data_IF_866129634268
#
_entry.id   IF_866129634268
#
_cell.length_a   1.000
_cell.length_b   1.000
_cell.length_c   1.000
_cell.angle_alpha   90.00
_cell.angle_beta   90.00
_cell.angle_gamma   90.00
#
_symmetry.space_group_name_H-M   'P 1'
#
loop_
_entity.id
_entity.type
_entity.pdbx_description
1 polymer ?
#
# COMPACT_ATOMS: atom_id res chain seq x y z
N UNK A 1 -35.01 -2.93 5.06
CA UNK A 1 -34.49 -3.76 6.33
C UNK A 1 -33.21 -3.16 6.92
N UNK A 2 -33.07 -2.68 7.63
CA UNK A 2 -32.01 -2.32 8.24
C UNK A 2 -31.13 -3.73 8.54
N UNK A 3 -30.28 -3.38 8.05
CA UNK A 3 -28.71 -4.56 8.49
C UNK A 3 -28.49 -3.98 9.62
N UNK A 4 -28.69 -5.04 10.29
CA UNK A 4 -28.44 -4.45 11.99
C UNK A 4 -26.90 -5.14 12.06
N UNK A 5 -26.15 -4.63 12.62
CA UNK A 5 -24.22 -4.39 12.45
C UNK A 5 -24.29 -5.74 13.55
N UNK A 6 -24.08 -6.64 12.85
CA UNK A 6 -23.43 -8.16 13.36
C UNK A 6 -22.44 -7.54 14.33
N UNK A 7 -22.17 -8.23 15.63
CA UNK A 7 -20.87 -7.92 16.70
C UNK A 7 -19.86 -8.51 15.81
N UNK A 8 -19.40 -7.25 15.15
CA UNK A 8 -17.92 -7.52 14.84
C UNK A 8 -17.01 -8.45 15.05
N UNK A 9 -16.37 -9.68 14.95
CA UNK A 9 -15.71 -10.43 15.59
C UNK A 9 -14.35 -9.91 15.47
N UNK A 10 -13.88 -9.86 16.63
CA UNK A 10 -12.58 -8.96 16.25
C UNK A 10 -11.33 -9.81 15.47
N UNK A 11 -11.36 -10.89 15.51
CA UNK A 11 -10.55 -11.36 14.24
C UNK A 11 -10.89 -11.52 12.97
N UNK A 12 -11.49 -10.60 12.49
CA UNK A 12 -12.18 -10.41 11.23
C UNK A 12 -11.54 -8.89 11.10
N UNK A 13 -11.09 -8.34 11.70
CA UNK A 13 -10.33 -6.59 11.71
C UNK A 13 -9.24 -6.85 10.54
N UNK A 14 -9.08 -5.86 9.76
CA UNK A 14 -8.26 -5.78 8.75
C UNK A 14 -7.06 -4.73 9.29
N UNK A 15 -6.49 -5.42 8.70
CA UNK A 15 -4.06 -5.26 9.55
C UNK A 15 -3.45 -4.92 8.11
N UNK A 16 -2.35 -3.92 8.38
CA UNK A 16 -1.28 -4.11 7.27
C UNK A 16 -0.49 -5.13 7.49
N UNK A 17 -0.17 -6.03 7.07
CA UNK A 17 0.59 -7.44 6.97
C UNK A 17 1.78 -7.51 6.48
N UNK A 18 2.12 -6.40 5.44
CA UNK A 18 3.44 -6.07 5.19
C UNK A 18 3.22 -4.95 3.42
N UNK A 19 4.52 -3.86 3.97
CA UNK A 19 4.12 -3.03 2.98
C UNK A 19 5.58 -3.59 2.09
N UNK A 20 5.38 -3.66 1.17
CA UNK A 20 6.47 -3.44 -0.18
C UNK A 20 6.63 -2.50 -0.87
N UNK A 21 8.27 -2.38 -0.59
CA UNK A 21 8.56 -1.07 -1.28
C UNK A 21 9.84 -1.19 -2.51
N UNK A 22 9.71 -0.97 -3.18
CA UNK A 22 9.99 -1.57 -4.82
C UNK A 22 10.60 -0.59 -5.47
N UNK A 23 12.17 0.23 -5.85
CA UNK A 23 12.91 0.56 -7.09
C UNK A 23 13.31 -0.11 -7.95
N UNK A 24 12.61 0.10 -9.37
CA UNK A 24 13.09 -0.35 -10.74
C UNK A 24 14.00 0.22 -11.31
N UNK A 25 15.48 0.12 -11.57
CA UNK A 25 15.99 1.19 -12.30
C UNK A 25 16.51 0.76 -13.43
N UNK A 26 15.89 -0.37 -14.10
CA UNK A 26 16.37 -1.25 -15.16
C UNK A 26 17.51 -1.26 -15.67
N UNK A 27 18.63 -1.05 -15.02
CA UNK A 27 19.84 -1.61 -15.58
C UNK A 27 20.96 -1.49 -14.21
N UNK A 28 22.43 -2.57 -14.57
CA UNK A 28 22.65 -2.86 -13.17
C UNK A 28 24.07 -1.67 -13.24
N UNK A 29 24.91 -1.52 -11.86
CA UNK A 29 25.68 -0.60 -11.95
C UNK A 29 25.50 -0.17 -10.43
N UNK A 30 26.23 1.09 -10.91
CA UNK A 30 25.99 2.52 -9.66
C UNK A 30 24.95 3.08 -9.18
N UNK A 31 23.94 3.55 -10.31
CA UNK A 31 22.69 3.80 -9.82
C UNK A 31 22.11 2.80 -9.44
N UNK A 32 21.86 1.44 -9.21
CA UNK A 32 21.08 0.29 -8.24
C UNK A 32 21.77 0.70 -6.52
N UNK A 33 23.13 0.76 -7.30
CA UNK A 33 24.04 0.61 -5.40
C UNK A 33 23.62 2.36 -5.04
N UNK A 34 23.22 3.34 -5.30
CA UNK A 34 22.65 4.24 -5.00
C UNK A 34 20.82 4.36 -4.72
N UNK A 35 20.17 3.38 -5.07
CA UNK A 35 18.74 3.18 -4.85
C UNK A 35 18.66 2.53 -3.70
N UNK A 36 19.19 1.64 -3.71
CA UNK A 36 19.71 0.86 -2.22
C UNK A 36 19.83 1.76 -0.91
N UNK A 37 20.87 2.72 -1.28
CA UNK A 37 20.72 3.57 -0.30
C UNK A 37 19.73 4.53 0.20
N UNK A 38 18.69 4.87 -1.05
CA UNK A 38 18.33 5.44 -0.41
C UNK A 38 16.86 4.58 0.19
N UNK A 39 16.83 3.36 -0.09
CA UNK A 39 15.56 2.37 0.19
C UNK A 39 16.29 1.99 1.43
N UNK A 40 17.49 2.49 2.44
CA UNK A 40 18.05 1.94 3.31
C UNK A 40 17.71 2.97 4.04
N UNK A 41 17.96 3.98 3.72
CA UNK A 41 17.09 5.23 4.53
C UNK A 41 16.11 5.71 4.89
N UNK A 42 15.23 5.15 3.89
CA UNK A 42 13.99 4.95 4.34
C UNK A 42 13.50 4.47 5.27
N UNK A 43 14.10 3.14 5.17
CA UNK A 43 13.42 1.75 5.68
C UNK A 43 14.20 1.96 6.81
N UNK A 44 15.39 2.12 7.15
CA UNK A 44 16.59 1.70 8.42
C UNK A 44 16.96 0.18 8.27
N UNK A 45 16.55 -0.24 6.81
CA UNK A 45 17.18 -1.95 6.43
C UNK A 45 17.66 -2.25 5.29
N UNK A 46 18.53 -3.05 5.65
CA UNK A 46 19.28 -3.49 3.94
C UNK A 46 18.60 -3.98 3.05
N UNK A 47 18.17 -3.40 1.74
CA UNK A 47 17.49 -4.00 0.66
C UNK A 47 17.68 -5.01 0.38
N UNK A 48 16.94 -5.84 -0.55
CA UNK A 48 17.26 -7.29 -0.90
C UNK A 48 17.69 -6.75 -2.82
N UNK A 49 18.79 -7.11 -3.55
CA UNK A 49 18.62 -6.76 -4.58
C UNK A 49 17.90 -8.40 -5.59
N UNK A 50 17.07 -8.04 -6.15
CA UNK A 50 16.14 -8.27 -7.31
C UNK A 50 16.74 -8.63 -8.98
N UNK A 51 17.34 -10.12 -9.10
CA UNK A 51 17.84 -10.65 -10.13
C UNK A 51 16.76 -10.46 -11.62
N UNK A 52 17.36 -10.43 -12.40
CA UNK A 52 16.33 -10.48 -14.36
C UNK A 52 16.04 -12.12 -13.87
N UNK A 53 15.21 -12.44 -14.70
CA UNK A 53 14.69 -14.02 -14.65
C UNK A 53 14.79 -14.07 -16.62
N UNK A 54 14.65 -12.98 -17.43
CA UNK A 54 14.84 -13.02 -18.14
C UNK A 54 15.69 -12.35 -19.06
N UNK A 55 16.40 -12.52 -20.46
CA UNK A 55 17.01 -11.69 -21.30
C UNK A 55 16.22 -10.65 -22.02
N UNK A 56 16.11 -9.26 -22.07
CA UNK A 56 15.32 -8.54 -23.25
C UNK A 56 16.17 -7.63 -23.68
N UNK A 57 16.20 -7.72 -24.87
CA UNK A 57 17.48 -6.90 -25.84
C UNK A 57 16.77 -5.69 -25.94
N UNK A 58 15.92 -5.64 -25.54
CA UNK A 58 14.97 -4.28 -26.03
C UNK A 58 15.04 -3.07 -24.74
N UNK A 59 15.38 -4.19 -24.08
CA UNK A 59 15.10 -3.34 -22.10
C UNK A 59 17.24 -3.08 -21.77
N UNK A 60 17.75 -3.79 -22.80
CA UNK A 60 19.19 -4.25 -22.51
C UNK A 60 20.01 -4.99 -21.53
N UNK A 61 18.66 -5.95 -20.51
CA UNK A 61 18.56 -6.31 -19.91
C UNK A 61 19.15 -7.84 -19.87
N UNK A 62 20.04 -8.29 -19.20
CA UNK A 62 20.66 -10.11 -19.83
C UNK A 62 20.16 -10.92 -18.18
N UNK A 63 20.10 -11.87 -18.03
CA UNK A 63 19.27 -13.31 -17.37
C UNK A 63 20.46 -12.84 -16.05
N UNK A 64 20.18 -13.02 -14.89
CA UNK A 64 20.90 -12.98 -13.57
C UNK A 64 21.38 -11.31 -13.21
N UNK A 65 20.97 -11.16 -14.33
CA UNK A 65 21.73 -9.31 -13.66
C UNK A 65 20.92 -8.79 -12.78
N UNK A 66 21.10 -8.01 -11.64
CA UNK A 66 20.58 -6.92 -10.95
C UNK A 66 20.04 -5.67 -11.80
N UNK A 67 18.84 -6.06 -11.29
CA UNK A 67 17.93 -4.23 -11.88
C UNK A 67 17.10 -3.70 -10.98
N UNK A 68 16.34 -4.12 -10.13
CA UNK A 68 15.79 -4.09 -9.18
C UNK A 68 16.32 -3.81 -7.52
N UNK A 69 15.62 -3.19 -6.55
CA UNK A 69 16.37 -3.34 -5.44
C UNK A 69 14.37 -3.16 -4.58
N UNK A 70 14.67 -4.18 -3.29
CA UNK A 70 13.20 -4.12 -3.30
C UNK A 70 13.42 -4.21 -1.43
N UNK A 71 12.42 -3.89 -0.76
CA UNK A 71 12.43 -3.91 0.89
C UNK A 71 10.65 -4.12 1.32
N UNK A 72 11.22 -4.93 2.03
CA UNK A 72 9.63 -5.49 2.63
C UNK A 72 9.52 -5.00 4.45
N UNK A 73 8.93 -3.89 4.37
CA UNK A 73 9.03 -3.74 6.12
C UNK A 73 7.09 -3.68 6.89
N UNK A 74 7.08 -4.52 8.17
CA UNK A 74 6.27 -5.02 8.89
C UNK A 74 6.24 -4.11 9.66
N UNK A 75 5.06 -3.85 11.02
CA UNK A 75 4.59 -3.34 12.22
C UNK A 75 4.48 -2.11 12.12
N UNK A 76 4.70 -1.32 12.69
CA UNK A 76 4.63 0.28 12.81
C UNK A 76 5.45 1.56 12.04
N UNK A 77 6.53 0.61 11.67
CA UNK A 77 7.32 1.24 10.66
C UNK A 77 6.55 1.27 9.62
N UNK A 78 5.63 0.33 8.74
CA UNK A 78 5.25 0.39 7.87
C UNK A 78 3.74 1.42 8.06
N UNK A 79 3.43 1.44 8.94
CA UNK A 79 2.34 2.27 9.05
C UNK A 79 2.81 3.75 8.93
N UNK A 80 4.01 4.03 9.58
CA UNK A 80 4.73 5.93 9.69
C UNK A 80 4.72 6.03 7.61
N UNK A 81 5.52 4.75 7.20
CA UNK A 81 5.91 5.00 5.82
C UNK A 81 4.72 5.28 4.68
N UNK A 82 4.02 4.34 5.30
CA UNK A 82 2.32 4.56 4.35
C UNK A 82 1.82 6.00 4.81
N UNK A 83 1.81 6.47 5.73
CA UNK A 83 1.16 7.66 6.26
C UNK A 83 2.03 8.93 5.05
N UNK A 84 3.50 8.75 5.61
CA UNK A 84 4.32 9.84 4.92
C UNK A 84 3.73 9.29 2.83
N UNK A 85 3.45 8.50 2.08
CA UNK A 85 3.38 8.12 1.15
C UNK A 85 2.13 8.49 0.52
N UNK A 86 1.04 8.63 1.65
CA UNK A 86 -0.25 8.83 1.24
C UNK A 86 -0.71 10.55 1.47
N UNK A 87 0.27 11.00 2.20
CA UNK A 87 0.88 12.71 2.40
C UNK A 87 0.65 13.24 0.63
N UNK A 88 2.13 12.39 0.39
CA UNK A 88 2.16 12.87 -1.14
C UNK A 88 1.46 12.47 -1.79
N UNK A 89 0.39 11.58 -1.71
CA UNK A 89 -0.51 11.92 -2.72
C UNK A 89 -2.20 12.33 -2.37
N UNK A 90 -1.93 13.39 -1.84
CA UNK A 90 -3.19 14.26 -1.02
C UNK A 90 -4.23 12.75 -0.49
N UNK A 91 -3.90 11.64 -0.12
CA UNK A 91 -4.97 10.78 0.28
C UNK A 91 -5.68 10.43 -0.85
N UNK A 92 -5.44 10.54 -2.33
CA UNK A 92 -5.82 10.40 -3.37
C UNK A 92 -6.14 8.66 -3.77
N UNK A 93 -6.79 8.01 -3.80
CA UNK A 93 -6.46 6.77 -4.63
C UNK A 93 -7.72 6.21 -5.56
N UNK A 94 -7.28 5.98 -6.97
CA UNK A 94 -8.20 5.37 -7.76
C UNK A 94 -8.81 3.80 -7.48
N UNK A 95 -10.47 3.74 -7.87
CA UNK A 95 -10.73 2.32 -7.28
C UNK A 95 -9.75 1.18 -8.21
N UNK A 96 -9.29 1.56 -9.39
CA UNK A 96 -8.24 0.75 -10.35
C UNK A 96 -6.64 0.43 -9.81
N UNK A 97 -6.41 1.20 -8.44
CA UNK A 97 -5.25 1.15 -7.85
C UNK A 97 -5.74 -0.53 -6.66
N UNK A 98 -6.71 -0.73 -6.14
CA UNK A 98 -7.28 -1.48 -5.55
C UNK A 98 -7.86 -3.14 -6.33
N UNK A 99 -6.96 -3.93 -6.36
CA UNK A 99 -6.84 -5.51 -6.49
C UNK A 99 -8.19 -5.94 -6.13
N UNK A 100 -8.52 -7.42 -6.59
CA UNK A 100 -9.77 -8.24 -6.48
C UNK A 100 -9.26 -8.99 -5.42
N UNK A 101 -7.83 -9.25 -5.03
CA UNK A 101 -7.59 -9.44 -3.35
C UNK A 101 -7.80 -8.06 -2.21
N UNK A 102 -8.00 -7.19 -2.54
CA UNK A 102 -8.35 -5.91 -1.90
C UNK A 102 -6.83 -5.55 -1.48
N UNK A 103 -6.02 -6.01 -1.88
CA UNK A 103 -4.80 -5.23 -1.98
C UNK A 103 -4.96 -4.28 -2.57
N UNK A 104 -3.44 -2.64 -2.13
CA UNK A 104 -4.09 -1.32 -2.92
C UNK A 104 -2.44 -1.51 -3.29
N UNK A 105 -1.81 -0.45 -4.04
CA UNK A 105 -0.66 0.16 -4.29
C UNK A 105 -0.60 1.49 -5.43
N UNK A 106 0.43 1.88 -5.12
CA UNK A 106 0.97 3.62 -5.53
C UNK A 106 2.28 3.36 -5.99
N UNK A 107 2.63 4.44 -6.64
CA UNK A 107 4.06 4.89 -7.27
C UNK A 107 4.11 6.05 -6.83
N UNK A 108 5.44 6.49 -6.43
CA UNK A 108 5.40 8.05 -6.08
C UNK A 108 6.75 8.25 -7.00
N UNK A 109 6.36 9.14 -8.29
CA UNK A 109 7.87 9.38 -8.84
C UNK A 109 8.60 9.91 -8.28
N UNK A 110 8.43 10.61 -7.37
CA UNK A 110 10.09 11.62 -6.41
C UNK A 110 10.13 10.68 -5.10
N UNK A 111 11.02 10.56 -4.64
CA UNK A 111 11.04 9.95 -3.47
C UNK A 111 11.55 11.37 -2.02
N UNK A 112 11.89 12.39 -2.39
CA UNK A 112 11.73 13.36 -1.98
C UNK A 112 11.05 13.84 -0.76
N UNK A 113 9.81 13.97 -1.78
CA UNK A 113 8.50 14.41 -1.61
C UNK A 113 8.12 13.13 -0.16
N UNK A 114 8.60 12.15 0.48
CA UNK A 114 8.83 11.41 1.44
C UNK A 114 9.69 11.90 2.57
N UNK A 115 10.33 12.79 2.79
CA UNK A 115 10.95 13.84 3.71
C UNK A 115 12.36 13.20 3.69
N UNK A 116 13.26 12.85 2.34
CA UNK A 116 14.39 12.17 2.36
C UNK A 116 15.23 14.12 2.18
N UNK A 117 16.54 14.33 2.44
CA UNK A 117 17.06 15.58 2.02
C UNK A 117 17.54 14.97 0.81
N UNK A 118 17.52 15.94 -0.30
CA UNK A 118 18.40 15.39 -1.59
C UNK A 118 19.85 15.71 -1.61
N UNK A 119 20.48 14.58 -2.14
CA UNK A 119 21.90 14.32 -2.78
C UNK A 119 21.71 14.31 -4.13
N UNK A 120 22.66 15.21 -4.92
CA UNK A 120 22.67 15.46 -6.19
C UNK A 120 23.55 14.00 -6.60
N UNK A 121 24.19 12.90 -5.80
CA UNK A 121 25.02 12.74 -6.32
C UNK A 121 24.59 10.87 -6.18
N UNK A 122 23.11 10.95 -5.40
CA UNK A 122 21.82 9.93 -5.56
C UNK A 122 21.57 10.26 -6.70
N UNK A 123 20.69 11.51 -7.41
CA UNK A 123 19.33 11.32 -8.33
C UNK A 123 18.31 11.25 -7.75
N UNK A 124 17.43 11.26 -8.26
CA UNK A 124 16.05 11.19 -8.30
C UNK A 124 15.59 9.90 -8.57
N UNK A 125 14.37 8.90 -7.56
CA UNK A 125 14.25 7.83 -7.95
C UNK A 125 12.81 8.00 -7.72
N UNK A 126 12.05 7.09 -8.67
CA UNK A 126 10.83 6.97 -7.91
C UNK A 126 10.61 5.71 -7.44
N UNK A 127 9.39 5.34 -6.49
CA UNK A 127 9.31 4.13 -5.18
C UNK A 127 7.71 3.99 -5.68
N UNK A 128 7.64 2.65 -5.61
CA UNK A 128 6.13 1.66 -5.64
C UNK A 128 6.26 1.42 -4.50
N UNK A 129 4.96 1.83 -3.67
CA UNK A 129 4.49 1.40 -2.67
C UNK A 129 3.35 0.00 -2.96
N UNK A 130 3.31 -1.12 -2.43
CA UNK A 130 2.94 -1.94 -2.41
C UNK A 130 2.16 -2.91 -0.90
N UNK A 131 1.22 -2.15 -0.86
CA UNK A 131 0.01 -2.47 0.59
C UNK A 131 -0.30 -3.82 0.78
N UNK A 132 -0.62 -4.82 1.62
CA UNK A 132 -1.34 -6.22 1.58
C UNK A 132 -1.49 -6.14 2.98
N UNK A 133 -3.04 -6.13 2.60
CA UNK A 133 -3.86 -6.27 3.65
C UNK A 133 -3.96 -7.66 4.11
N UNK A 134 -4.71 -7.80 5.44
CA UNK A 134 -4.69 -9.34 5.67
C UNK A 134 -5.24 -8.89 7.18
N UNK A 135 -5.88 -9.97 7.79
CA UNK A 135 -6.52 -10.92 9.47
C UNK A 135 -5.77 -11.42 9.79
N UNK A 136 -6.33 -11.61 10.64
CA UNK A 136 -5.86 -12.37 12.01
C UNK A 136 -5.79 -13.99 11.34
N UNK A 137 -5.42 -14.85 10.88
CA UNK A 137 -5.71 -16.33 10.42
C UNK A 137 -4.97 -16.54 9.35
N UNK A 138 -4.76 -15.58 8.66
CA UNK A 138 -3.75 -15.57 6.96
C UNK A 138 -2.23 -16.66 6.95
N UNK A 139 -2.05 -16.50 8.51
CA UNK A 139 -0.60 -17.27 8.70
C UNK A 139 -1.04 -18.93 8.50
N UNK A 140 -1.96 -19.52 8.43
CA UNK A 140 -2.48 -20.64 8.19
C UNK A 140 -1.87 -21.10 6.46
N UNK A 141 -1.97 -20.20 5.88
CA UNK A 141 -1.60 -20.61 4.36
C UNK A 141 -0.02 -20.54 4.54
N UNK A 142 0.97 -19.55 4.94
CA UNK A 142 2.19 -19.71 4.84
C UNK A 142 2.82 -20.74 5.81
N UNK A 143 2.48 -21.03 6.79
CA UNK A 143 3.23 -22.53 7.83
C UNK A 143 3.45 -23.53 7.50
N UNK A 144 4.78 -23.86 7.59
CA UNK A 144 4.80 -24.93 7.47
C UNK A 144 4.72 -26.59 7.92
N UNK A 145 4.14 -25.93 9.32
CA UNK A 145 3.23 -27.19 9.92
C UNK A 145 1.86 -27.34 9.71
N UNK A 146 1.35 -28.27 9.30
CA UNK A 146 -0.24 -28.04 9.26
C UNK A 146 -0.93 -27.01 8.30
N UNK A 147 -0.39 -26.65 7.38
CA UNK A 147 -0.74 -25.89 6.18
C UNK A 147 -1.87 -25.83 5.52
N UNK A 148 -3.03 -25.18 5.33
CA UNK A 148 -3.98 -25.34 5.29
C UNK A 148 -4.40 -23.98 4.57
N UNK A 149 -5.71 -24.07 3.61
CA UNK A 149 -6.26 -23.40 2.58
C UNK A 149 -7.03 -22.19 3.35
N UNK A 150 -6.84 -20.61 3.08
CA UNK A 150 -7.84 -19.85 3.87
C UNK A 150 -9.65 -19.79 3.12
N UNK A 151 -10.57 -20.40 3.78
CA UNK A 151 -11.37 -21.25 3.18
C UNK A 151 -12.45 -19.56 2.35
N UNK A 152 -13.05 -19.85 1.25
CA UNK A 152 -13.87 -18.99 0.42
C UNK A 152 -15.33 -18.34 1.34
N UNK A 153 -15.68 -19.16 2.54
CA UNK A 153 -16.70 -18.63 3.74
C UNK A 153 -15.95 -18.78 5.26
N UNK A 154 -14.94 -19.12 5.44
CA UNK A 154 -14.54 -18.87 6.64
C UNK A 154 -15.15 -17.53 6.77
N UNK A 155 -16.01 -16.71 7.66
CA UNK A 155 -16.81 -15.25 8.09
C UNK A 155 -15.83 -14.11 7.64
N UNK A 156 -15.14 -14.16 6.49
CA UNK A 156 -13.63 -13.66 6.52
C UNK A 156 -13.31 -13.94 5.35
N UNK A 157 -14.58 -13.92 4.15
CA UNK A 157 -13.54 -13.96 3.04
C UNK A 157 -12.43 -12.76 2.59
N UNK A 158 -11.53 -12.81 1.57
CA UNK A 158 -10.29 -11.89 1.39
C UNK A 158 -11.04 -10.98 0.95
N UNK A 159 -9.63 -9.59 1.46
CA UNK A 159 -10.63 -8.34 1.73
C UNK A 159 -10.96 -8.09 0.49
N UNK A 160 -12.65 -8.16 0.34
CA UNK A 160 -12.90 -8.08 -1.36
C UNK A 160 -12.45 -6.12 -1.36
N UNK A 161 -12.71 -6.08 -2.62
CA UNK A 161 -12.05 -4.45 -2.96
C UNK A 161 -13.28 -3.86 -2.73
N UNK A 162 -14.27 -4.00 -2.57
CA UNK A 162 -15.56 -3.19 -1.40
C UNK A 162 -14.72 -3.08 0.07
N UNK A 163 -14.15 -4.03 0.78
CA UNK A 163 -14.36 -4.00 2.22
C UNK A 163 -12.55 -3.31 2.17
N UNK A 164 -11.94 -3.35 1.62
CA UNK A 164 -10.52 -3.15 1.54
C UNK A 164 -11.02 -1.39 0.96
N UNK A 165 -11.55 -0.53 0.25
CA UNK A 165 -11.96 0.62 -0.07
C UNK A 165 -12.71 1.47 1.08
N UNK A 166 -13.09 0.42 1.76
CA UNK A 166 -14.27 1.02 2.95
C UNK A 166 -13.34 0.88 4.19
N UNK A 167 -12.01 0.27 4.55
CA UNK A 167 -11.11 0.45 5.52
C UNK A 167 -9.82 1.36 5.43
N UNK A 168 -9.92 1.71 4.32
CA UNK A 168 -8.61 2.76 4.15
C UNK A 168 -9.29 4.10 4.61
N UNK A 169 -10.72 4.96 4.72
CA UNK A 169 -11.39 5.78 4.90
C UNK A 169 -11.27 5.92 6.69
N UNK A 170 -11.68 4.78 7.28
CA UNK A 170 -12.08 4.50 8.36
C UNK A 170 -10.77 4.45 9.48
N UNK A 171 -9.68 3.93 8.76
CA UNK A 171 -8.32 3.25 9.43
C UNK A 171 -7.69 4.91 9.37
N UNK A 172 -7.85 5.92 8.53
CA UNK A 172 -6.77 7.05 7.90
C UNK A 172 -8.57 8.10 8.02
N UNK A 173 -8.78 9.27 8.11
CA UNK A 173 -9.98 9.96 7.93
C UNK A 173 -10.03 10.85 6.96
N UNK A 174 -8.55 11.42 5.92
CA UNK A 174 -8.82 11.80 5.21
C UNK A 174 -8.72 11.36 3.46
N UNK A 175 -9.30 10.80 3.64
CA UNK A 175 -9.49 9.92 2.06
C UNK A 175 -10.52 10.35 1.33
N UNK A 176 -10.34 10.55 -0.42
CA UNK A 176 -10.88 11.01 -1.18
C UNK A 176 -10.67 9.72 -2.68
N UNK A 177 -11.52 8.89 -2.62
CA UNK A 177 -11.57 8.18 -4.16
C UNK A 177 -12.42 9.16 -5.22
N UNK A 178 -11.12 9.48 -6.05
CA UNK A 178 -11.69 10.35 -6.83
C UNK A 178 -11.68 9.20 -8.00
N UNK A 179 -13.04 8.77 -8.67
CA UNK A 179 -13.61 7.86 -10.00
C UNK A 179 -14.87 7.22 -9.27
N UNK A 180 -15.13 7.67 -9.78
CA UNK A 180 -17.10 7.67 -9.91
C UNK A 180 -17.71 5.96 -8.87
N UNK A 181 -18.24 6.89 -7.73
CA UNK A 181 -19.96 6.51 -7.57
C UNK A 181 -19.66 7.30 -6.04
N UNK A 182 -20.89 7.96 -5.73
CA UNK A 182 -21.29 8.38 -4.49
C UNK A 182 -20.27 9.31 -3.51
N UNK A 183 -20.37 9.95 -3.18
CA UNK A 183 -20.15 10.83 -2.06
C UNK A 183 -21.10 10.20 -0.89
N UNK A 184 -20.21 9.64 0.02
CA UNK A 184 -20.67 9.37 1.30
C UNK A 184 -20.51 10.35 2.10
N UNK A 185 -21.69 11.00 2.38
CA UNK A 185 -21.88 12.48 3.70
C UNK A 185 -21.82 11.22 4.53
N UNK A 186 -20.66 11.59 5.33
CA UNK A 186 -20.45 11.07 7.05
C UNK A 186 -21.86 12.17 7.18
N UNK A 187 -23.16 11.74 7.74
CA UNK A 187 -24.25 11.98 8.78
C UNK A 187 -23.57 12.11 10.10
N UNK A 188 -22.90 13.39 9.85
CA UNK A 188 -22.29 13.29 11.69
C UNK A 188 -23.62 13.27 12.61
N UNK A 189 -24.32 11.84 12.85
CA UNK A 189 -25.18 12.08 14.63
C UNK A 189 -24.65 13.07 15.83
N UNK A 190 -24.23 14.74 15.82
CA UNK A 190 -24.25 15.40 16.65
C UNK A 190 -25.80 16.20 16.59
N UNK A 191 -26.61 16.54 17.91
CA UNK A 191 -27.65 17.28 17.98
C UNK A 191 -27.32 18.51 17.57
N UNK A 192 -28.55 19.24 16.65
CA UNK A 192 -28.16 20.70 16.74
C UNK A 192 -27.34 21.35 16.64
N UNK A 193 -26.88 22.37 15.19
CA UNK A 193 -28.00 23.81 15.38
C UNK A 193 -27.72 24.04 13.46
N UNK A 194 -28.99 23.99 13.04
CA UNK A 194 -29.35 24.47 11.68
C UNK A 194 -28.42 26.16 11.79
N UNK A 195 -27.85 26.32 10.27
CA UNK A 195 -28.08 27.48 9.95
C UNK A 195 -27.68 27.70 8.45
N UNK A 196 -28.85 27.61 7.52
CA UNK A 196 -29.13 28.34 6.76
C UNK A 196 -28.58 29.01 5.94
N UNK A 197 -28.06 29.40 4.59
CA UNK A 197 -27.69 30.68 3.73
C UNK A 197 -26.78 29.81 2.28
N UNK A 198 -27.19 29.29 1.29
CA UNK A 198 -27.88 30.08 0.22
C UNK A 198 -26.57 31.30 -0.31
N UNK A 199 -26.91 30.98 -1.66
CA UNK A 199 -26.27 32.05 -2.99
C UNK A 199 -24.46 31.35 -2.91
N UNK A 200 -23.75 31.13 -3.82
CA UNK A 200 -24.14 31.27 -5.40
C UNK A 200 -23.39 30.60 -6.13
#
# INVERSE_FOLDING_TARGET
>A
MQDQGEKENPMRELRIRKLCLNICVGESGDRLTRAAKVLEQLTGQTPVFSKARYTVRSFGIRRNEKIAVHCTVRGAKAEEILEKGLKVREYELRKNNFSDTGNFGFGIQEHIDLGIKYDPSIGIYGLDFYVVLGRPGFSIADKKRRTGNIGANSGQGQPNKTRAGVWLPTALPAWIVSGGCQKVEICGNGPLVAFFLLFS
#
